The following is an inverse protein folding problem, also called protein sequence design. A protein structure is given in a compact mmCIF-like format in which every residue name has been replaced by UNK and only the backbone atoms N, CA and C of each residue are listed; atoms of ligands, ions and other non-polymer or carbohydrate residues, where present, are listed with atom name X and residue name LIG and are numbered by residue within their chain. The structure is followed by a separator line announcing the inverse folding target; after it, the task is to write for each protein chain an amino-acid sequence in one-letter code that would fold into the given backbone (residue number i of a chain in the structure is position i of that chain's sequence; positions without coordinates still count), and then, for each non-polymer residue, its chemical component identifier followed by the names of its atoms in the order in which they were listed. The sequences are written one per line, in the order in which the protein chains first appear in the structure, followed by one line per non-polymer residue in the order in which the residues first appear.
data_IF_893945140315
#
_entry.id   IF_893945140315
#
_cell.length_a   1.000
_cell.length_b   1.000
_cell.length_c   1.000
_cell.angle_alpha   90.00
_cell.angle_beta   90.00
_cell.angle_gamma   90.00
#
_symmetry.space_group_name_H-M   'P 1'
#
loop_
_entity.id
_entity.type
_entity.pdbx_description
1 polymer ?
#
# COMPACT_ATOMS: atom_id res chain seq x y z
N UNK A 1 -8.86 28.83 8.20
CA UNK A 1 -7.12 28.34 8.36
C UNK A 1 -6.86 28.38 9.41
N UNK A 2 -6.91 28.74 10.37
CA UNK A 2 -6.76 28.94 11.84
C UNK A 2 -6.65 27.31 12.51
N UNK A 3 -7.49 26.72 12.28
CA UNK A 3 -7.90 25.28 13.04
C UNK A 3 -7.20 24.33 11.97
N UNK A 4 -6.81 24.47 11.16
CA UNK A 4 -5.73 23.88 10.30
C UNK A 4 -4.14 23.75 10.59
N UNK A 5 -3.90 24.97 10.66
CA UNK A 5 -2.44 25.77 11.21
C UNK A 5 -2.75 24.93 12.86
N UNK A 6 -3.60 24.97 13.62
CA UNK A 6 -3.48 24.37 14.93
C UNK A 6 -2.93 23.19 14.88
N UNK A 7 -4.03 22.18 13.96
CA UNK A 7 -3.68 21.05 14.00
C UNK A 7 -2.21 20.35 13.92
N UNK A 8 -1.61 21.23 12.82
CA UNK A 8 -0.16 20.78 11.85
C UNK A 8 0.81 21.05 13.04
N UNK A 9 0.58 22.23 13.87
CA UNK A 9 1.19 22.66 14.91
C UNK A 9 1.51 21.59 15.84
N UNK A 10 0.53 20.96 16.40
CA UNK A 10 0.05 19.93 17.36
C UNK A 10 0.39 18.46 16.59
N UNK A 11 0.53 18.29 15.80
CA UNK A 11 0.91 17.08 14.80
C UNK A 11 3.21 17.33 14.91
N UNK A 12 3.12 18.27 14.47
CA UNK A 12 4.64 18.95 14.66
C UNK A 12 5.16 18.49 15.93
N UNK A 13 4.87 18.92 17.28
CA UNK A 13 5.11 18.93 18.22
C UNK A 13 5.05 17.46 18.55
N UNK A 14 3.88 16.60 18.57
CA UNK A 14 4.18 15.34 18.48
C UNK A 14 5.36 13.97 18.09
N UNK A 15 4.94 14.46 16.48
CA UNK A 15 6.04 13.78 15.81
C UNK A 15 7.57 14.31 16.16
N UNK A 16 8.24 15.50 16.39
CA UNK A 16 9.19 15.83 17.11
C UNK A 16 9.77 15.11 18.24
N UNK A 17 8.33 15.68 18.92
CA UNK A 17 8.60 15.12 20.63
C UNK A 17 8.73 13.36 20.63
N UNK A 18 8.06 12.49 19.55
CA UNK A 18 8.41 11.24 19.22
C UNK A 18 9.69 10.79 18.91
N UNK A 19 10.28 11.66 17.92
CA UNK A 19 11.95 11.64 17.55
C UNK A 19 12.92 11.62 18.52
N UNK A 20 12.46 12.91 19.38
CA UNK A 20 13.38 12.86 20.74
C UNK A 20 13.58 11.89 21.68
N UNK A 21 12.07 11.46 21.65
CA UNK A 21 11.74 10.19 23.17
C UNK A 21 12.74 9.30 22.06
N UNK A 22 12.58 8.71 21.21
CA UNK A 22 13.73 7.86 20.38
C UNK A 22 14.84 7.86 20.57
N UNK A 23 15.53 8.83 20.21
CA UNK A 23 16.77 9.36 19.99
C UNK A 23 17.39 9.21 21.82
N UNK A 24 16.59 9.71 23.03
CA UNK A 24 16.76 9.28 24.14
C UNK A 24 16.95 7.99 24.44
N UNK A 25 16.20 7.04 24.16
CA UNK A 25 16.15 5.57 24.32
C UNK A 25 17.36 4.86 23.51
N UNK A 26 17.31 5.43 22.60
CA UNK A 26 18.72 5.02 21.87
C UNK A 26 20.18 5.39 22.50
N UNK A 27 20.10 6.35 22.93
CA UNK A 27 20.87 6.73 23.72
C UNK A 27 21.47 6.17 25.54
N UNK A 28 20.39 5.96 25.83
CA UNK A 28 19.98 5.29 27.12
C UNK A 28 20.62 3.35 27.03
N UNK A 29 20.21 3.16 25.71
CA UNK A 29 20.54 1.63 25.67
C UNK A 29 22.47 1.67 24.93
N UNK A 30 22.93 2.87 25.25
CA UNK A 30 24.63 2.97 25.10
C UNK A 30 24.79 3.25 23.73
N UNK A 31 23.99 3.85 22.80
CA UNK A 31 24.48 4.66 21.54
C UNK A 31 24.78 5.79 21.76
N UNK A 32 25.85 6.58 20.83
CA UNK A 32 26.42 7.82 21.29
C UNK A 32 25.24 8.57 20.51
N UNK A 33 24.77 9.72 21.77
CA UNK A 33 23.63 10.77 20.90
C UNK A 33 24.02 11.83 20.32
N UNK A 34 25.76 12.17 19.96
CA UNK A 34 25.83 13.03 19.07
C UNK A 34 26.23 12.19 17.51
N UNK A 35 26.37 10.94 17.35
CA UNK A 35 26.49 9.78 16.10
C UNK A 35 24.69 10.34 15.35
N UNK A 36 25.52 10.50 14.44
CA UNK A 36 24.63 10.66 12.85
C UNK A 36 23.76 9.39 12.89
N UNK A 37 24.03 8.09 13.25
CA UNK A 37 23.07 7.17 13.47
C UNK A 37 22.43 7.37 14.37
N UNK A 38 22.57 7.30 15.64
CA UNK A 38 21.63 7.44 16.41
C UNK A 38 20.23 8.33 16.27
N UNK A 39 20.65 9.72 15.93
CA UNK A 39 19.40 10.44 14.79
C UNK A 39 18.68 9.65 13.67
N UNK A 40 19.91 8.84 12.95
CA UNK A 40 18.83 8.23 11.52
C UNK A 40 18.47 7.09 11.88
N UNK A 41 18.11 6.32 13.12
CA UNK A 41 17.67 4.98 13.59
C UNK A 41 16.58 5.94 14.55
N UNK A 42 16.80 7.27 15.05
CA UNK A 42 15.75 7.64 15.56
C UNK A 42 14.54 8.37 14.49
N UNK A 43 15.11 8.58 13.57
CA UNK A 43 13.80 8.50 12.62
C UNK A 43 13.31 7.29 12.06
N UNK A 44 14.30 6.26 12.29
CA UNK A 44 13.52 4.99 11.80
C UNK A 44 12.57 4.54 12.45
N UNK A 45 12.75 5.10 14.02
CA UNK A 45 12.11 4.50 15.55
C UNK A 45 10.43 5.24 15.15
N UNK A 46 10.59 6.45 15.22
CA UNK A 46 9.67 7.85 14.82
C UNK A 46 8.81 7.07 13.66
N UNK A 47 9.34 6.40 12.81
CA UNK A 47 8.36 6.25 11.27
C UNK A 47 7.34 4.38 12.16
N UNK A 48 8.60 4.13 12.83
CA UNK A 48 8.01 2.58 13.49
C UNK A 48 6.89 2.75 14.41
N UNK A 49 6.77 3.73 15.69
CA UNK A 49 5.89 3.85 16.38
C UNK A 49 4.65 4.99 16.10
N UNK A 50 5.07 5.86 15.05
CA UNK A 50 3.80 6.43 13.73
C UNK A 50 2.93 5.48 13.15
N UNK A 51 3.49 4.36 13.00
CA UNK A 51 2.95 3.10 11.98
C UNK A 51 1.93 2.54 12.70
N UNK A 52 3.18 1.95 14.11
CA UNK A 52 2.18 0.88 14.93
C UNK A 52 1.11 1.62 15.95
N UNK A 53 0.86 3.03 15.97
CA UNK A 53 -0.11 3.61 16.56
C UNK A 53 -1.84 4.10 15.52
N UNK A 54 -0.98 4.00 14.28
CA UNK A 54 -2.26 3.62 13.06
C UNK A 54 -2.22 2.47 12.94
N UNK A 55 -1.93 1.27 13.53
CA UNK A 55 -2.23 0.16 12.99
C UNK A 55 -3.87 0.31 13.13
N UNK A 56 -4.45 0.12 13.63
CA UNK A 56 -6.13 0.08 14.13
C UNK A 56 -6.59 0.47 12.82
N UNK A 57 -6.33 2.02 12.52
CA UNK A 57 -7.04 2.54 11.16
C UNK A 57 -6.57 1.63 10.00
N UNK A 58 -5.66 1.26 9.82
CA UNK A 58 -4.80 0.89 8.44
C UNK A 58 -5.73 -0.62 8.00
N UNK A 59 -6.18 -1.22 9.36
CA UNK A 59 -6.55 -2.29 9.57
C UNK A 59 -8.16 -1.97 9.05
N UNK A 60 -8.47 -0.83 9.32
CA UNK A 60 -10.08 -0.25 8.51
C UNK A 60 -10.23 -0.28 7.56
N UNK A 61 -8.94 0.30 6.60
CA UNK A 61 -8.90 1.15 5.34
C UNK A 61 -9.07 -0.37 4.59
N UNK A 62 -8.04 -1.43 5.06
CA UNK A 62 -8.00 -3.04 4.06
C UNK A 62 -8.79 -2.98 4.16
N UNK A 63 -10.02 -3.34 5.33
CA UNK A 63 -11.08 -3.75 5.04
C UNK A 63 -12.10 -3.17 3.71
N UNK A 64 -12.83 -1.55 4.16
CA UNK A 64 -13.14 -0.97 3.36
C UNK A 64 -12.46 -1.24 2.05
N UNK A 65 -11.68 -1.33 1.30
CA UNK A 65 -10.90 -1.79 0.00
C UNK A 65 -11.68 -2.95 -0.10
N UNK A 66 -11.08 -3.88 0.60
CA UNK A 66 -11.66 -5.87 0.25
C UNK A 66 -13.48 -5.51 -0.04
N UNK A 67 -14.24 -4.91 0.59
CA UNK A 67 -15.44 -4.53 0.23
C UNK A 67 -15.57 -4.04 -1.01
N UNK A 68 -14.89 -3.37 -1.03
CA UNK A 68 -15.20 -2.06 -2.70
C UNK A 68 -14.70 -3.03 -4.00
N UNK A 69 -13.74 -4.14 -3.68
CA UNK A 69 -13.33 -5.19 -4.60
C UNK A 69 -14.00 -6.67 -4.37
N UNK A 70 -15.13 -6.45 -3.49
CA UNK A 70 -15.96 -7.52 -3.67
C UNK A 70 -17.50 -7.17 -4.56
N UNK A 71 -17.76 -5.51 -4.31
CA UNK A 71 -18.62 -5.14 -5.18
C UNK A 71 -18.40 -4.82 -6.82
N UNK A 72 -17.23 -4.97 -7.29
CA UNK A 72 -16.52 -4.73 -8.27
C UNK A 72 -17.10 -5.22 -9.76
N UNK A 73 -17.90 -6.70 -9.48
CA UNK A 73 -18.60 -6.94 -10.64
C UNK A 73 -20.21 -6.74 -10.97
N UNK A 74 -20.17 -6.01 -9.86
CA UNK A 74 -22.06 -5.27 -9.90
C UNK A 74 -21.52 -3.48 -10.71
N UNK A 75 -20.50 -3.31 -10.11
CA UNK A 75 -20.23 -1.93 -10.74
C UNK A 75 -20.38 -1.97 -12.27
N UNK A 76 -19.10 -2.79 -12.56
CA UNK A 76 -18.86 -3.22 -13.93
C UNK A 76 -20.07 -3.53 -14.64
N UNK A 77 -21.24 -4.62 -14.15
CA UNK A 77 -22.52 -4.45 -14.85
C UNK A 77 -23.29 -3.42 -15.33
N UNK A 78 -23.23 -2.65 -13.88
CA UNK A 78 -23.75 -1.17 -14.16
C UNK A 78 -23.34 -0.38 -15.53
N UNK A 79 -22.30 -0.17 -15.33
CA UNK A 79 -21.13 0.16 -16.44
C UNK A 79 -21.40 -0.30 -17.52
N UNK A 80 -22.31 -1.23 -17.83
CA UNK A 80 -22.33 -2.13 -19.07
C UNK A 80 -23.65 -1.69 -19.36
N UNK A 81 -24.54 -1.76 -18.39
CA UNK A 81 -26.39 -1.95 -18.60
C UNK A 81 -26.58 -0.71 -19.06
N UNK A 82 -25.75 0.33 -18.53
CA UNK A 82 -25.79 1.92 -19.11
C UNK A 82 -24.55 2.86 -19.83
N UNK A 83 -24.06 2.05 -20.33
CA UNK A 83 -22.93 2.59 -21.07
C UNK A 83 -23.15 3.58 -22.17
N UNK A 84 -24.71 4.42 -22.32
CA UNK A 84 -24.64 5.29 -23.18
C UNK A 84 -25.46 6.48 -22.13
N UNK A 85 -25.90 6.17 -20.78
CA UNK A 85 -26.33 6.99 -20.40
C UNK A 85 -25.70 7.26 -18.87
N UNK A 86 -24.32 8.42 -18.98
CA UNK A 86 -24.04 8.50 -17.62
C UNK A 86 -24.48 9.05 -16.26
N UNK A 87 -25.71 9.46 -16.76
CA UNK A 87 -26.48 10.19 -15.35
C UNK A 87 -27.30 9.35 -14.80
N UNK A 88 -27.72 7.84 -15.20
CA UNK A 88 -28.72 6.70 -14.98
C UNK A 88 -27.46 5.96 -14.17
N UNK A 89 -26.12 6.01 -15.18
CA UNK A 89 -25.04 5.19 -14.74
C UNK A 89 -24.35 5.28 -12.83
N UNK A 90 -24.40 7.02 -13.12
CA UNK A 90 -24.18 7.41 -11.49
C UNK A 90 -24.99 7.40 -10.69
N UNK A 91 -26.36 7.67 -10.77
CA UNK A 91 -27.57 7.15 -9.91
C UNK A 91 -27.68 5.30 -9.34
N UNK A 92 -27.29 4.70 -9.84
CA UNK A 92 -27.24 2.98 -9.83
C UNK A 92 -26.16 2.47 -9.58
N UNK A 93 -24.94 3.52 -9.67
CA UNK A 93 -23.90 3.47 -8.45
C UNK A 93 -24.26 3.80 -7.44
N UNK A 94 -24.05 4.98 -7.26
CA UNK A 94 -24.77 5.47 -6.10
C UNK A 94 -25.46 4.59 -4.89
N UNK A 95 -26.42 4.30 -5.35
CA UNK A 95 -27.63 3.27 -5.21
C UNK A 95 -26.84 1.97 -4.80
N UNK A 96 -26.62 1.43 -5.67
CA UNK A 96 -25.51 -0.02 -4.91
C UNK A 96 -24.64 0.31 -4.09
N UNK A 97 -23.61 1.75 -4.15
CA UNK A 97 -23.18 2.03 -2.90
C UNK A 97 -23.62 2.20 -1.72
N UNK A 98 -24.86 2.86 -2.06
CA UNK A 98 -25.78 2.72 -0.29
C UNK A 98 -26.41 1.79 0.36
N UNK A 99 -26.95 0.81 -0.69
CA UNK A 99 -27.70 -0.82 -0.26
C UNK A 99 -26.45 -1.90 -0.54
N UNK A 100 -25.38 -1.36 -0.47
CA UNK A 100 -23.92 -2.47 0.21
C UNK A 100 -23.25 -1.74 1.19
N UNK A 101 -23.63 -0.60 1.37
CA UNK A 101 -22.83 0.20 3.02
C UNK A 101 -21.63 0.34 2.48
N UNK A 102 -21.07 0.26 1.00
CA UNK A 102 -19.87 0.87 0.88
C UNK A 102 -19.61 2.33 0.71
N UNK A 103 -18.54 3.03 1.16
CA UNK A 103 -18.25 4.30 0.89
C UNK A 103 -16.85 4.08 -0.22
N UNK A 104 -17.45 4.58 -1.28
CA UNK A 104 -16.35 4.76 -2.45
C UNK A 104 -15.09 5.80 -1.48
N UNK A 105 -15.08 6.96 -0.47
CA UNK A 105 -14.29 7.66 -0.07
C UNK A 105 -13.33 6.97 0.56
N UNK A 106 -13.82 5.85 1.15
CA UNK A 106 -12.94 5.10 2.33
C UNK A 106 -11.78 4.21 1.50
N UNK A 107 -11.70 4.69 0.39
CA UNK A 107 -10.66 3.93 -0.08
C UNK A 107 -9.11 4.99 -0.57
N UNK A 108 -9.81 6.55 -0.37
CA UNK A 108 -8.48 7.07 -0.31
C UNK A 108 -8.26 7.91 0.88
N UNK A 109 -9.02 7.70 1.82
CA UNK A 109 -8.38 7.73 3.31
C UNK A 109 -7.45 7.50 3.84
N UNK A 110 -6.89 6.67 3.70
CA UNK A 110 -5.00 6.82 3.45
C UNK A 110 -4.43 7.91 3.24
N UNK A 111 -4.51 8.17 2.14
CA UNK A 111 -4.23 9.79 1.60
C UNK A 111 -4.14 10.58 2.56
N UNK A 112 -5.69 11.19 2.80
CA UNK A 112 -5.69 12.22 3.50
C UNK A 112 -5.52 12.36 4.90
N UNK A 113 -5.31 10.88 5.66
CA UNK A 113 -4.73 10.82 7.10
C UNK A 113 -3.13 11.14 6.52
N UNK A 114 -2.40 10.39 5.73
CA UNK A 114 -1.30 10.70 5.86
C UNK A 114 -0.20 11.60 5.55
N UNK A 115 -1.37 12.51 4.67
CA UNK A 115 -0.76 14.16 4.20
C UNK A 115 -0.44 14.94 5.58
N UNK A 116 -1.36 15.13 6.43
CA UNK A 116 -0.94 15.85 7.89
C UNK A 116 0.39 15.30 8.43
N UNK A 117 0.60 14.04 9.00
CA UNK A 117 1.88 13.25 9.44
C UNK A 117 2.85 13.44 8.48
N UNK A 118 2.62 13.59 7.68
CA UNK A 118 3.69 13.49 6.07
C UNK A 118 4.16 15.38 6.30
N UNK A 119 3.66 15.95 6.19
CA UNK A 119 3.46 17.45 6.42
C UNK A 119 4.29 18.04 7.92
N UNK A 120 3.62 17.47 9.21
CA UNK A 120 4.04 17.88 10.30
C UNK A 120 5.87 16.72 10.25
N UNK A 121 5.72 16.14 9.76
CA UNK A 121 7.28 15.14 9.84
C UNK A 121 7.80 16.37 8.52
N UNK A 122 8.13 16.14 7.67
CA UNK A 122 8.62 17.28 6.64
C UNK A 122 9.14 18.16 7.45
N UNK A 123 8.17 19.30 7.72
CA UNK A 123 8.36 20.45 8.39
C UNK A 123 9.42 20.17 9.43
N UNK A 124 9.31 19.32 10.54
CA UNK A 124 10.81 19.30 11.37
C UNK A 124 11.72 18.83 11.19
N UNK A 125 12.00 17.86 9.90
CA UNK A 125 12.98 17.24 9.39
C UNK A 125 14.02 18.19 8.44
N UNK A 126 13.08 18.66 7.28
CA UNK A 126 13.55 19.93 6.77
C UNK A 126 13.69 21.75 7.65
N UNK A 127 13.00 21.93 8.84
CA UNK A 127 13.47 22.30 9.53
C UNK A 127 14.96 23.01 10.10
N UNK A 128 14.96 21.41 10.95
CA UNK A 128 16.33 20.84 11.25
C UNK A 128 17.29 21.48 9.39
N UNK A 129 16.86 20.73 8.60
CA UNK A 129 18.26 21.43 7.53
C UNK A 129 18.18 22.92 7.50
N UNK A 130 17.10 23.70 7.83
CA UNK A 130 16.77 25.21 7.05
C UNK A 130 17.44 25.90 8.34
N UNK A 131 17.32 25.59 9.62
CA UNK A 131 17.64 26.27 11.02
C UNK A 131 16.19 27.04 11.35
N UNK A 132 15.24 25.95 10.70
CA UNK A 132 13.54 26.56 11.56
C UNK A 132 13.02 25.69 12.07
N UNK A 133 13.14 26.05 13.90
CA UNK A 133 12.95 25.48 14.31
C UNK A 133 11.72 25.05 14.53
N UNK A 134 11.12 23.92 14.79
CA UNK A 134 9.57 23.15 14.73
C UNK A 134 9.51 22.38 15.74
N UNK A 135 7.76 21.86 16.48
CA UNK A 135 7.67 21.53 16.87
C UNK A 135 7.81 21.62 18.34
N UNK A 136 8.83 20.48 18.87
CA UNK A 136 9.61 20.95 20.97
C UNK A 136 10.60 21.29 20.47
N UNK A 137 11.18 21.62 19.15
CA UNK A 137 12.39 22.19 19.12
C UNK A 137 12.19 23.82 19.47
N UNK A 138 11.20 24.18 19.14
CA UNK A 138 10.81 25.79 19.44
C UNK A 138 11.08 26.38 20.85
N UNK A 139 11.08 24.93 22.10
CA UNK A 139 11.32 25.25 23.28
C UNK A 139 12.79 25.18 23.98
N UNK A 140 13.10 26.31 24.17
CA UNK A 140 14.97 26.93 24.77
C UNK A 140 15.84 25.46 25.51
N UNK A 141 14.75 24.71 26.13
CA UNK A 141 15.50 23.25 25.98
C UNK A 141 15.75 22.41 25.75
N UNK A 142 15.47 22.38 24.02
CA UNK A 142 15.70 21.41 23.04
C UNK A 142 17.05 22.29 22.51
N UNK A 143 17.67 23.59 22.33
CA UNK A 143 18.64 24.16 21.66
C UNK A 143 19.20 23.45 20.92
N UNK A 144 20.22 22.63 22.06
CA UNK A 144 21.49 22.22 22.45
C UNK A 144 21.00 20.74 21.40
N UNK A 145 19.80 19.91 21.33
CA UNK A 145 19.43 18.84 21.00
C UNK A 145 19.51 19.03 19.84
N UNK A 146 18.46 20.13 19.37
CA UNK A 146 18.51 20.73 17.40
C UNK A 146 19.76 20.58 17.28
N UNK A 147 20.87 21.57 17.59
CA UNK A 147 22.41 21.81 17.06
C UNK A 147 22.95 20.13 16.67
N UNK A 148 22.90 19.44 17.83
CA UNK A 148 23.14 17.79 17.82
C UNK A 148 23.22 17.62 16.55
N UNK A 149 21.54 17.42 16.39
CA UNK A 149 20.93 16.76 15.22
C UNK A 149 21.12 17.25 13.75
N UNK A 150 21.31 18.53 13.81
CA UNK A 150 21.82 19.36 12.66
C UNK A 150 23.46 18.86 12.28
N UNK A 151 24.31 19.06 13.19
CA UNK A 151 25.31 18.40 13.06
C UNK A 151 25.73 17.06 12.67
N UNK A 152 24.66 16.16 13.12
CA UNK A 152 24.72 14.70 12.81
C UNK A 152 25.14 14.28 11.83
N UNK A 153 25.78 13.53 11.60
CA UNK A 153 26.64 13.01 9.94
C UNK A 153 26.75 11.54 9.74
N UNK A 154 26.31 10.84 8.75
CA UNK A 154 26.49 9.76 8.10
C UNK A 154 27.85 9.49 7.24
N UNK A 155 28.49 8.45 7.37
CA UNK A 155 29.62 8.46 6.54
C UNK A 155 30.00 9.45 5.71
N UNK A 156 30.08 10.79 6.88
CA UNK A 156 30.79 11.78 6.61
C UNK A 156 29.70 13.07 6.13
N UNK A 157 28.72 12.97 5.81
CA UNK A 157 27.51 13.51 5.04
C UNK A 157 26.86 13.86 6.15
N UNK A 158 26.51 14.90 6.30
CA UNK A 158 25.40 15.47 7.31
C UNK A 158 23.92 15.39 6.90
N UNK A 159 22.98 15.10 7.75
CA UNK A 159 22.05 14.52 7.87
C UNK A 159 20.46 16.15 6.98
N UNK A 160 21.10 17.14 7.50
CA UNK A 160 20.84 17.99 6.95
C UNK A 160 21.32 18.21 5.12
N UNK A 161 22.07 17.83 4.85
CA UNK A 161 23.02 17.60 3.50
C UNK A 161 21.79 17.53 2.11
N UNK A 162 21.61 17.88 1.00
CA UNK A 162 20.81 17.68 -0.11
C UNK A 162 21.87 17.39 -1.01
N UNK A 163 21.50 16.44 -2.21
CA UNK A 163 22.59 16.14 -3.35
C UNK A 163 22.78 17.78 -3.88
N UNK A 164 21.68 18.63 -4.10
CA UNK A 164 22.32 20.00 -5.09
C UNK A 164 23.03 21.07 -4.20
N UNK A 165 22.59 20.89 -3.16
CA UNK A 165 23.51 22.02 -2.04
C UNK A 165 24.97 21.39 -1.37
N UNK A 166 25.30 20.17 -1.92
CA UNK A 166 26.10 19.40 -1.28
C UNK A 166 27.58 19.96 -1.56
N UNK A 167 28.09 20.99 -2.53
CA UNK A 167 29.10 21.78 -2.02
C UNK A 167 29.45 22.73 -0.68
N UNK A 168 28.07 23.33 -0.41
CA UNK A 168 27.63 23.93 0.90
C UNK A 168 28.39 23.53 1.92
N UNK A 169 27.84 22.25 2.33
CA UNK A 169 28.18 21.14 4.04
C UNK A 169 29.85 21.66 3.43
N UNK A 170 30.42 21.84 2.96
CA UNK A 170 31.91 21.96 2.83
C UNK A 170 32.45 23.07 3.65
N UNK A 171 31.33 24.44 3.87
CA UNK A 171 31.94 25.05 5.22
C UNK A 171 31.57 25.07 6.43
N UNK A 172 30.77 23.73 6.74
CA UNK A 172 30.71 23.29 8.07
C UNK A 172 31.66 22.05 7.96
N UNK A 173 32.52 21.51 7.27
CA UNK A 173 33.46 20.88 7.34
C UNK A 173 33.14 19.32 7.02
N UNK A 174 31.82 19.08 6.60
CA UNK A 174 31.45 17.86 5.90
C UNK A 174 31.74 17.77 4.28
N UNK A 175 31.76 16.53 3.91
CA UNK A 175 32.25 16.17 2.57
C UNK A 175 31.25 16.56 1.90
N UNK A 176 31.37 17.41 0.99
CA UNK A 176 30.59 16.89 -0.43
C UNK A 176 30.35 15.83 -1.04
N UNK A 177 31.35 15.06 -1.68
CA UNK A 177 31.21 13.63 -2.44
C UNK A 177 30.37 13.05 -1.54
N UNK A 178 31.11 12.69 -0.55
CA UNK A 178 30.12 11.98 0.72
C UNK A 178 28.71 12.00 0.29
N UNK A 179 28.03 13.38 0.69
CA UNK A 179 27.08 13.71 0.88
C UNK A 179 26.02 13.72 -1.03
N UNK A 180 26.72 13.62 -1.64
CA UNK A 180 26.32 13.39 -2.73
C UNK A 180 25.91 12.09 -3.23
N UNK A 181 27.16 11.30 -2.48
CA UNK A 181 26.97 9.48 -3.03
C UNK A 181 26.13 9.38 -1.53
N UNK A 182 25.41 9.57 -0.58
CA UNK A 182 24.71 8.92 0.42
C UNK A 182 23.14 9.21 -0.01
N UNK A 183 22.85 10.62 -0.30
CA UNK A 183 21.86 11.20 -1.27
C UNK A 183 21.35 10.32 -2.10
N UNK A 184 22.31 10.49 -3.37
CA UNK A 184 22.18 9.79 -4.82
C UNK A 184 22.04 7.81 -4.00
N UNK A 185 22.45 7.65 -3.27
CA UNK A 185 22.14 5.98 -2.87
C UNK A 185 20.66 5.47 -2.35
N UNK A 186 20.61 6.88 -0.93
CA UNK A 186 19.49 6.58 -0.76
C UNK A 186 17.95 7.10 -1.54
N UNK A 187 18.15 8.17 -2.62
CA UNK A 187 16.97 8.33 -3.84
C UNK A 187 16.95 7.08 -4.60
N UNK A 188 18.34 6.03 -5.19
CA UNK A 188 18.08 4.43 -5.70
C UNK A 188 17.02 3.99 -4.71
N UNK A 189 17.70 3.70 -3.48
CA UNK A 189 16.81 2.80 -2.83
C UNK A 189 15.45 3.21 -2.42
N UNK A 190 15.00 4.39 -2.14
CA UNK A 190 13.90 4.79 -1.97
C UNK A 190 12.67 4.75 -2.89
N UNK A 191 13.42 4.64 -4.16
CA UNK A 191 12.54 4.73 -5.97
C UNK A 191 12.80 3.38 -5.98
N UNK A 192 13.37 2.28 -5.56
CA UNK A 192 13.23 0.70 -5.97
C UNK A 192 12.37 0.08 -5.01
N UNK A 193 12.16 0.40 -3.28
CA UNK A 193 11.51 0.04 -2.60
C UNK A 193 10.05 0.83 -2.84
N UNK A 194 9.95 2.08 -3.79
CA UNK A 194 8.62 3.12 -3.39
C UNK A 194 7.90 1.98 -4.81
N UNK A 195 8.75 1.50 -5.92
CA UNK A 195 8.26 1.23 -7.16
C UNK A 195 7.80 -0.62 -6.98
N UNK A 196 8.82 -1.55 -5.76
CA UNK A 196 8.71 -2.51 -5.48
C UNK A 196 7.39 -2.35 -4.93
N UNK A 197 7.25 -1.60 -3.63
CA UNK A 197 5.84 -1.89 -2.44
C UNK A 197 4.28 -1.82 -3.52
N UNK A 198 4.55 -0.51 -4.85
CA UNK A 198 3.45 -0.43 -5.88
C UNK A 198 3.20 -1.48 -6.98
N UNK A 199 4.34 -1.65 -7.05
CA UNK A 199 4.28 -3.37 -8.42
C UNK A 199 3.70 -4.55 -7.31
N UNK A 200 4.02 -4.65 -6.21
CA UNK A 200 3.38 -5.67 -5.40
C UNK A 200 1.88 -5.87 -4.91
N UNK A 201 1.54 -4.41 -4.94
CA UNK A 201 -0.04 -4.27 -4.56
C UNK A 201 -0.61 -4.60 -5.97
N UNK A 202 -0.42 -4.00 -7.53
CA UNK A 202 -0.95 -3.79 -8.79
C UNK A 202 -0.97 -5.69 -8.81
N UNK A 203 0.18 -5.76 -9.46
CA UNK A 203 0.45 -7.26 -9.90
C UNK A 203 -0.07 -8.57 -8.85
N UNK A 204 -0.03 -8.48 -7.49
CA UNK A 204 -0.37 -9.45 -6.58
C UNK A 204 -2.21 -9.16 -6.29
N UNK A 205 -2.29 -7.87 -5.94
CA UNK A 205 -4.03 -8.01 -5.10
C UNK A 205 -4.65 -7.19 -5.87
N UNK A 206 -5.19 -6.81 -7.52
CA UNK A 206 -5.54 -6.59 -8.07
C UNK A 206 -6.39 -7.16 -9.18
N UNK A 207 -7.55 -7.09 -9.84
CA UNK A 207 -8.11 -8.25 -10.65
C UNK A 207 -7.89 -7.37 -11.76
N UNK A 208 -7.30 -7.78 -13.04
CA UNK A 208 -6.87 -7.20 -14.14
C UNK A 208 -7.70 -6.13 -15.02
N UNK A 209 -9.17 -6.63 -15.33
CA UNK A 209 -10.36 -6.01 -15.89
C UNK A 209 -10.62 -4.27 -14.90
N UNK A 210 -10.20 -3.54 -14.52
CA UNK A 210 -10.55 -2.79 -13.99
C UNK A 210 -9.86 -1.21 -14.14
N UNK A 211 -10.72 -0.18 -14.37
CA UNK A 211 -10.44 1.32 -14.58
C UNK A 211 -9.30 1.68 -13.63
N UNK A 212 -9.73 1.56 -12.34
CA UNK A 212 -8.90 2.03 -11.50
C UNK A 212 -7.52 1.22 -11.15
N UNK A 213 -7.48 0.17 -12.06
CA UNK A 213 -6.13 -0.35 -11.98
C UNK A 213 -5.34 0.13 -13.31
N UNK A 214 -5.70 0.63 -13.85
CA UNK A 214 -5.30 1.82 -14.83
C UNK A 214 -4.16 2.90 -14.52
N UNK A 215 -5.22 3.81 -13.70
CA UNK A 215 -5.24 4.45 -12.50
C UNK A 215 -3.79 4.03 -11.96
N UNK A 216 -4.01 3.15 -11.37
CA UNK A 216 -2.79 2.38 -10.46
C UNK A 216 -1.55 2.23 -11.18
N UNK A 217 -1.70 1.39 -12.43
CA UNK A 217 -0.25 1.47 -13.19
C UNK A 217 0.21 2.79 -13.63
N UNK A 218 -0.40 3.51 -14.21
CA UNK A 218 0.15 5.28 -14.49
C UNK A 218 0.64 5.75 -13.34
N UNK A 219 -0.06 5.37 -12.06
CA UNK A 219 0.70 6.04 -10.72
C UNK A 219 2.15 5.40 -10.38
N UNK A 220 2.40 3.93 -10.65
CA UNK A 220 3.43 3.28 -10.10
C UNK A 220 4.49 3.45 -11.23
N UNK A 221 4.63 4.21 -11.90
CA UNK A 221 5.99 4.68 -12.79
C UNK A 221 6.07 6.30 -13.08
N UNK A 222 4.81 6.94 -12.64
CA UNK A 222 5.18 8.66 -12.58
C UNK A 222 5.88 9.02 -11.07
N UNK A 223 5.50 7.67 -9.68
CA UNK A 223 5.99 8.52 -8.59
C UNK A 223 7.15 8.21 -8.45
N UNK A 224 7.47 6.65 -8.76
CA UNK A 224 8.94 6.82 -8.73
C UNK A 224 10.16 7.83 -9.66
N UNK A 225 9.63 7.76 -10.94
CA UNK A 225 10.18 8.79 -12.03
C UNK A 225 10.33 10.31 -10.70
N UNK A 226 9.00 10.52 -10.55
CA UNK A 226 9.05 12.25 -9.48
C UNK A 226 9.86 11.90 -8.43
N UNK A 227 9.82 10.83 -7.80
CA UNK A 227 11.11 10.93 -6.41
C UNK A 227 12.22 10.93 -6.89
N UNK A 228 13.15 10.30 -7.98
CA UNK A 228 14.13 9.63 -8.40
C UNK A 228 14.56 11.50 -9.18
N UNK A 229 14.14 12.22 -9.53
CA UNK A 229 14.00 13.75 -10.15
C UNK A 229 13.97 14.72 -8.73
N UNK A 230 13.30 14.76 -8.03
CA UNK A 230 13.17 15.54 -7.14
C UNK A 230 13.90 15.51 -6.03
N UNK A 231 14.13 14.57 -5.80
CA UNK A 231 14.85 13.97 -4.32
C UNK A 231 16.01 14.40 -4.25
N UNK A 232 16.59 15.00 -5.12
CA UNK A 232 17.44 15.62 -5.33
C UNK A 232 17.73 16.70 -4.20
N UNK A 233 16.57 17.39 -3.60
CA UNK A 233 16.15 18.83 -3.41
C UNK A 233 16.19 18.37 -1.92
N UNK A 234 15.87 16.88 -1.41
CA UNK A 234 15.50 16.74 0.15
C UNK A 234 16.70 16.09 0.55
N UNK A 235 16.87 16.52 1.61
CA UNK A 235 18.26 16.44 2.78
C UNK A 235 18.04 14.94 3.25
N UNK A 236 19.04 14.61 3.62
CA UNK A 236 19.37 13.29 3.78
C UNK A 236 18.38 12.07 4.98
N UNK A 237 18.37 13.37 6.04
CA UNK A 237 17.01 13.00 7.48
C UNK A 237 15.79 12.64 6.63
N UNK A 238 15.45 13.22 6.18
CA UNK A 238 14.27 13.14 5.29
C UNK A 238 14.18 11.94 3.94
N UNK A 239 15.05 11.65 3.33
CA UNK A 239 15.26 11.06 2.62
C UNK A 239 15.49 9.48 3.16
N UNK A 240 15.82 9.25 4.34
CA UNK A 240 16.02 8.13 5.41
C UNK A 240 14.66 8.13 6.12
N UNK A 241 13.38 9.05 6.22
CA UNK A 241 12.12 9.12 6.95
C UNK A 241 11.42 8.27 5.26
N UNK A 242 11.83 8.79 4.52
CA UNK A 242 11.05 8.18 2.68
C UNK A 242 11.39 6.73 2.92
N UNK A 243 12.43 6.30 2.92
CA UNK A 243 12.85 5.03 2.80
C UNK A 243 12.36 3.74 3.83
N UNK A 244 12.41 4.49 5.19
CA UNK A 244 11.79 3.75 6.67
C UNK A 244 10.95 3.53 6.38
N UNK A 245 9.88 4.93 5.95
CA UNK A 245 8.48 4.34 5.63
C UNK A 245 8.14 3.16 4.17
N UNK A 246 8.76 3.64 3.21
CA UNK A 246 8.87 2.51 2.32
C UNK A 246 9.00 0.95 2.50
N UNK A 247 9.64 0.87 3.62
CA UNK A 247 10.04 -0.49 4.08
C UNK A 247 9.20 -1.33 5.22
N UNK A 248 8.60 -0.62 5.75
CA UNK A 248 7.73 -1.04 6.51
C UNK A 248 6.69 -0.97 5.71
N UNK A 249 6.17 -0.29 4.56
CA UNK A 249 4.64 -0.39 4.03
C UNK A 249 4.59 -1.64 2.81
N UNK A 250 6.57 -1.57 2.35
CA UNK A 250 6.55 -3.19 1.73
C UNK A 250 6.00 -4.22 2.58
N UNK A 251 6.48 -4.43 4.26
CA UNK A 251 6.27 -5.26 5.09
C UNK A 251 5.29 -5.52 5.29
N UNK A 252 4.51 -4.52 5.46
CA UNK A 252 2.82 -4.50 5.69
C UNK A 252 2.41 -5.01 4.74
N UNK A 253 2.73 -4.89 3.56
CA UNK A 253 1.97 -5.24 2.46
C UNK A 253 2.09 -6.76 1.78
N UNK A 254 3.20 -7.12 2.07
CA UNK A 254 3.84 -8.63 2.23
C UNK A 254 2.49 -8.86 3.31
N UNK A 255 2.80 -8.74 4.72
CA UNK A 255 2.24 -9.29 5.44
C UNK A 255 0.43 -9.68 4.85
N UNK A 256 -0.54 -8.26 4.77
CA UNK A 256 -1.77 -8.27 4.37
C UNK A 256 -1.84 -9.24 3.05
N UNK A 257 -1.45 -8.61 1.85
CA UNK A 257 -1.59 -9.92 0.75
C UNK A 257 -1.24 -11.35 1.08
N UNK A 258 -0.09 -11.60 2.09
CA UNK A 258 -0.32 -13.07 2.50
C UNK A 258 -1.43 -13.94 3.56
N UNK A 259 -2.02 -12.68 4.11
CA UNK A 259 -2.67 -13.13 5.26
C UNK A 259 -4.36 -12.87 4.54
N UNK A 260 -4.64 -11.70 4.43
CA UNK A 260 -5.81 -10.91 3.42
C UNK A 260 -5.95 -10.45 2.38
N UNK A 261 -5.81 -11.60 1.36
CA UNK A 261 -5.61 -11.15 0.03
C UNK A 261 -7.18 -10.30 -0.69
N UNK A 262 -6.98 -9.81 -1.22
CA UNK A 262 -8.35 -8.85 -2.03
C UNK A 262 -9.11 -10.37 -2.80
N UNK A 263 -10.36 -10.21 -3.17
CA UNK A 263 -11.04 -11.47 -3.51
C UNK A 263 -10.76 -11.45 -5.16
N UNK A 264 -11.32 -12.22 -5.68
CA UNK A 264 -11.16 -12.61 -6.94
C UNK A 264 -9.41 -11.96 -7.85
N UNK A 265 -8.55 -12.29 -7.02
CA UNK A 265 -6.95 -11.71 -7.19
C UNK A 265 -6.44 -12.51 -6.92
N UNK A 266 -4.95 -13.07 -8.29
CA UNK A 266 -4.17 -13.89 -7.71
C UNK A 266 -3.42 -14.20 -6.77
N UNK A 267 -3.28 -13.37 -5.78
CA UNK A 267 -2.93 -13.63 -4.54
C UNK A 267 -3.68 -14.49 -3.64
N UNK A 268 -5.37 -14.16 -3.84
CA UNK A 268 -6.61 -15.07 -3.57
C UNK A 268 -6.30 -16.34 -3.59
N UNK A 269 -6.75 -16.67 -4.69
CA UNK A 269 -6.17 -17.75 -5.49
C UNK A 269 -4.94 -18.98 -4.69
N UNK A 270 -4.25 -18.30 -4.89
CA UNK A 270 -3.01 -18.77 -4.00
C UNK A 270 -2.88 -18.94 -2.60
N UNK A 271 -3.58 -18.04 -2.20
CA UNK A 271 -4.13 -17.96 -0.50
C UNK A 271 -4.94 -19.29 0.05
N UNK A 272 -6.11 -19.22 -1.22
CA UNK A 272 -7.14 -20.17 -1.45
C UNK A 272 -6.58 -22.14 -1.49
N UNK A 273 -5.55 -22.30 -2.46
CA UNK A 273 -4.59 -22.95 -2.41
C UNK A 273 -3.30 -23.54 -1.03
N UNK A 274 -3.08 -22.32 -0.91
CA UNK A 274 -2.37 -22.52 0.51
C UNK A 274 -3.39 -23.02 2.12
N UNK A 275 -4.57 -22.84 2.25
CA UNK A 275 -5.44 -23.16 3.00
C UNK A 275 -6.06 -24.67 2.59
N UNK A 276 -6.04 -25.07 1.33
CA UNK A 276 -6.68 -25.97 1.31
C UNK A 276 -5.21 -27.10 1.23
N UNK A 277 -4.22 -27.02 1.07
CA UNK A 277 -3.03 -27.52 1.55
C UNK A 277 -2.50 -27.77 2.97
N UNK A 278 -2.83 -26.58 3.41
CA UNK A 278 -2.75 -27.31 5.49
C UNK A 278 -4.23 -27.84 5.88
N UNK A 279 -5.29 -27.44 5.31
CA UNK A 279 -6.25 -28.31 5.70
C UNK A 279 -5.95 -30.17 5.35
N UNK A 280 -5.79 -30.28 4.56
CA UNK A 280 -5.11 -31.85 3.76
C UNK A 280 -4.02 -32.13 4.46
N UNK A 281 -2.83 -31.68 4.83
CA UNK A 281 -1.71 -31.91 6.23
C UNK A 281 -2.04 -31.93 7.24
N UNK A 282 -3.17 -31.42 7.84
CA UNK A 282 -4.00 -31.46 8.94
C UNK A 282 -4.91 -33.28 9.00
N UNK A 283 -5.81 -33.31 8.01
CA UNK A 283 -6.49 -34.49 8.03
C UNK A 283 -5.26 -35.67 7.72
N UNK A 284 -4.27 -35.30 7.39
CA UNK A 284 -3.24 -36.40 7.06
C UNK A 284 -2.50 -36.47 8.59
N UNK A 285 -2.72 -35.76 9.23
CA UNK A 285 -2.20 -35.60 10.65
C UNK A 285 -2.78 -36.55 12.03
N UNK A 286 -4.15 -36.15 11.71
CA UNK A 286 -5.23 -36.87 12.28
C UNK A 286 -6.00 -37.84 12.01
N UNK A 287 -4.92 -39.06 11.13
CA UNK A 287 -5.38 -39.93 10.13
C UNK A 287 -6.32 -39.90 9.51
N UNK A 288 -7.35 -38.92 9.36
CA UNK A 288 -8.39 -38.59 8.19
C UNK A 288 -8.10 -38.71 6.83
N UNK A 289 -7.02 -39.43 6.47
CA UNK A 289 -6.61 -39.07 5.08
C UNK A 289 -5.40 -39.99 5.20
N UNK A 290 -4.71 -41.18 3.72
CA UNK A 290 -3.66 -41.54 3.60
C UNK A 290 -2.47 -40.38 3.37
N UNK A 291 -2.71 -39.50 2.39
CA UNK A 291 -1.63 -38.32 1.96
C UNK A 291 -2.55 -37.09 1.57
N UNK A 292 -1.49 -36.16 1.59
CA UNK A 292 -1.67 -34.52 1.05
C UNK A 292 -2.53 -35.05 0.02
N UNK A 293 -1.97 -35.68 -1.02
CA UNK A 293 -2.61 -35.68 -2.59
C UNK A 293 -4.13 -36.23 -2.29
N UNK A 294 -4.51 -37.59 -1.88
CA UNK A 294 -5.49 -37.90 -1.57
C UNK A 294 -6.78 -37.25 -0.71
N UNK A 295 -6.07 -36.02 0.11
CA UNK A 295 -7.22 -35.16 1.05
C UNK A 295 -7.39 -34.07 -0.09
N UNK A 296 -6.52 -33.32 -1.20
CA UNK A 296 -6.69 -32.19 -2.00
C UNK A 296 -7.63 -33.02 -2.91
N UNK A 297 -7.40 -34.28 -3.33
CA UNK A 297 -8.39 -34.91 -4.72
C UNK A 297 -9.78 -35.30 -3.76
N UNK A 298 -10.26 -35.22 -2.24
CA UNK A 298 -11.42 -35.71 -2.03
C UNK A 298 -12.29 -34.16 -1.97
N UNK A 299 -11.23 -33.26 -1.73
CA UNK A 299 -12.23 -31.62 -1.47
C UNK A 299 -12.32 -31.62 -3.55
N UNK A 300 -11.61 -31.77 -3.95
CA UNK A 300 -12.37 -31.25 -5.66
C UNK A 300 -13.51 -31.42 -5.37
N UNK A 301 -14.62 -30.45 -6.30
CA UNK A 301 -15.74 -31.22 -6.40
C UNK A 301 -15.81 -32.21 -7.24
N UNK A 302 -16.42 -33.36 -7.24
CA UNK A 302 -16.84 -34.02 -8.35
C UNK A 302 -17.76 -33.69 -9.21
N UNK A 303 -16.76 -33.55 -10.73
CA UNK A 303 -17.58 -32.92 -11.82
C UNK A 303 -18.77 -33.60 -12.12
N UNK A 304 -19.95 -33.45 -11.84
CA UNK A 304 -21.00 -34.12 -11.79
C UNK A 304 -20.98 -34.03 -13.64
N UNK A 305 -21.35 -35.11 -14.06
CA UNK A 305 -20.56 -34.99 -15.58
C UNK A 305 -22.08 -34.26 -16.40
N UNK A 306 -21.50 -33.40 -17.12
CA UNK A 306 -22.70 -32.41 -17.40
C UNK A 306 -23.44 -33.62 -18.41
N UNK A 307 -24.47 -33.90 -18.20
CA UNK A 307 -25.14 -35.09 -19.25
C UNK A 307 -25.62 -34.16 -20.57
N UNK A 308 -24.58 -33.98 -21.71
CA UNK A 308 -25.26 -34.00 -22.86
C UNK A 308 -25.95 -34.30 -23.74
N UNK A 309 -27.33 -33.65 -23.76
CA UNK A 309 -28.18 -34.44 -24.24
C UNK A 309 -27.82 -34.71 -25.58
N UNK A 310 -27.58 -35.89 -26.42
CA UNK A 310 -26.88 -36.30 -27.56
C UNK A 310 -28.04 -35.94 -28.68
N UNK A 311 -27.17 -35.01 -29.13
CA UNK A 311 -28.20 -34.56 -30.52
C UNK A 311 -28.81 -35.60 -31.51
N UNK A 312 -30.31 -35.79 -31.49
CA UNK A 312 -31.10 -36.58 -32.00
C UNK A 312 -30.29 -36.96 -34.04
N UNK A 313 -30.25 -37.76 -34.02
CA UNK A 313 -29.16 -37.88 -35.71
C UNK A 313 -30.48 -37.77 -36.34
N UNK A 314 -29.69 -37.00 -37.54
CA UNK A 314 -30.45 -36.43 -38.77
C UNK A 314 -32.08 -37.39 -39.55
N UNK A 315 -31.48 -38.78 -39.39
CA UNK A 315 -32.31 -40.00 -39.52
C UNK A 315 -33.37 -39.69 -38.86
N UNK A 316 -33.38 -39.93 -37.17
CA UNK A 316 -34.53 -39.66 -36.35
C UNK A 316 -35.69 -38.36 -36.73
N UNK A 317 -35.13 -37.38 -37.18
CA UNK A 317 -35.79 -35.92 -37.69
C UNK A 317 -37.08 -36.17 -38.86
N UNK A 318 -36.88 -37.20 -39.97
CA UNK A 318 -37.49 -37.31 -40.81
C UNK A 318 -38.78 -38.42 -41.04
N UNK A 319 -39.36 -38.66 -39.67
CA UNK A 319 -40.41 -39.69 -39.31
C UNK A 319 -41.43 -38.99 -38.48
N UNK A 320 -41.74 -37.65 -38.81
CA UNK A 320 -43.26 -36.80 -38.54
C UNK A 320 -44.22 -37.35 -39.13
N UNK A 321 -45.26 -36.97 -38.70
CA UNK A 321 -46.71 -37.68 -38.64
C UNK A 321 -47.56 -37.38 -40.30
N UNK A 322 -48.03 -37.95 -41.32
CA UNK A 322 -48.22 -37.35 -42.44
C UNK A 322 -49.78 -36.69 -42.25
N UNK A 323 -49.30 -35.49 -43.18
CA UNK A 323 -50.51 -34.66 -43.97
C UNK A 323 -51.76 -35.73 -44.44
N UNK A 324 -52.85 -35.58 -43.55
CA UNK A 324 -54.36 -35.74 -43.31
C UNK A 324 -54.74 -35.70 -45.66
N UNK A 325 -54.99 -36.75 -45.37
CA UNK A 325 -55.69 -36.92 -46.86
C UNK A 325 -57.11 -35.94 -46.69
N UNK A 326 -57.31 -35.02 -47.20
CA UNK A 326 -58.64 -34.72 -47.74
C UNK A 326 -59.37 -36.18 -48.13
N UNK A 327 -60.80 -36.85 -47.61
CA UNK A 327 -61.36 -37.50 -48.49
C UNK A 327 -62.79 -36.76 -49.10
N UNK A 328 -63.17 -37.25 -50.12
CA UNK A 328 -64.08 -36.82 -50.82
C UNK A 328 -65.73 -37.64 -50.29
N UNK A 329 -66.45 -37.21 -50.51
CA UNK A 329 -67.85 -38.57 -50.95
C UNK A 329 -69.19 -37.75 -50.39
N UNK A 330 -69.80 -37.54 -51.54
CA UNK A 330 -71.37 -36.70 -51.87
C UNK A 330 -71.93 -35.80 -51.05
#
# INVERSE_FOLDING_TARGET
MEKALFLLDWLRTGVSWILVQCHQLLSAIGLDPASGWTWALSIVGLVIVIRIVLIPLFVKQIKAQRNMQVIQPQIKEIQKKYSGDRERQSQEMMKLYRETGTNPLSSCLPILLQMPIFFALFSVLQGIATETKEGVFNWDQYDALFQQARDASIFGAPLYGTFLSADEVAVDGFSPVATRVVTFVLIILMVATTYTTQRQLIMKNTASDNPMVRQQKILMYVFPLMFGIFGINFPIGVLIYWFSTNLWSMGQQFYVIRNNPQPNTPAYTAWEGRQKEKGARKAVKRGEAESVEDALKAEEPKQTPRSQPKKKSRSQRKRGPGSQKSDPSV
#
